data_IF_919908463938
#
_entry.id   IF_919908463938
#
_cell.length_a   1.000
_cell.length_b   1.000
_cell.length_c   1.000
_cell.angle_alpha   90.00
_cell.angle_beta   90.00
_cell.angle_gamma   90.00
#
_symmetry.space_group_name_H-M   'P 1'
#
loop_
_entity.id
_entity.type
_entity.pdbx_description
1 polymer ?
#
# COMPACT_ATOMS: atom_id res chain seq x y z
N UNK A 1 19.96 48.45 -9.83
CA UNK A 1 19.57 47.99 -8.82
C UNK A 1 17.71 47.54 -8.80
N UNK A 2 17.08 48.84 -9.25
CA UNK A 2 15.38 48.39 -8.95
C UNK A 2 14.82 47.26 -9.78
N UNK A 3 15.61 46.74 -11.27
CA UNK A 3 15.24 46.01 -11.82
C UNK A 3 15.46 44.56 -11.18
N UNK A 4 16.18 44.24 -10.35
CA UNK A 4 16.82 42.96 -9.78
C UNK A 4 15.61 42.97 -8.77
N UNK A 5 15.26 43.89 -8.14
CA UNK A 5 14.23 43.57 -7.31
C UNK A 5 12.67 43.60 -7.38
N UNK A 6 12.34 44.15 -8.56
CA UNK A 6 11.11 43.52 -9.43
C UNK A 6 11.47 42.16 -10.15
N UNK A 7 12.44 41.43 -10.61
CA UNK A 7 12.39 40.38 -10.82
C UNK A 7 12.27 39.07 -10.03
N UNK A 8 13.11 39.39 -7.92
CA UNK A 8 12.84 38.84 -7.23
C UNK A 8 11.82 38.96 -6.50
N UNK A 9 11.06 40.31 -6.79
CA UNK A 9 9.28 39.96 -6.04
C UNK A 9 9.00 39.42 -6.75
N UNK A 10 8.37 39.29 -8.48
CA UNK A 10 8.07 38.31 -9.10
C UNK A 10 8.31 37.13 -9.26
N UNK A 11 9.12 36.66 -8.99
CA UNK A 11 9.74 35.26 -8.62
C UNK A 11 9.39 34.95 -7.44
N UNK A 12 9.40 35.48 -6.56
CA UNK A 12 8.73 35.31 -4.99
C UNK A 12 7.39 35.24 -4.92
N UNK A 13 6.36 36.05 -5.72
CA UNK A 13 4.95 36.05 -6.23
C UNK A 13 4.44 34.48 -6.68
N UNK A 14 5.22 34.22 -7.66
CA UNK A 14 4.56 32.95 -8.69
C UNK A 14 5.00 31.76 -7.85
N UNK A 15 6.32 31.75 -6.66
CA UNK A 15 6.76 30.70 -5.61
C UNK A 15 5.18 30.27 -5.06
N UNK A 16 4.96 31.73 -4.19
CA UNK A 16 3.82 32.01 -3.23
C UNK A 16 2.90 31.52 -4.01
N UNK A 17 2.60 31.42 -5.41
CA UNK A 17 1.02 31.69 -6.18
C UNK A 17 1.09 29.68 -6.13
N UNK A 18 2.18 29.28 -6.43
CA UNK A 18 2.48 28.05 -7.00
C UNK A 18 2.28 27.57 -5.82
N UNK A 19 2.46 27.68 -4.47
CA UNK A 19 2.88 26.84 -3.00
C UNK A 19 1.42 27.30 -2.62
N UNK A 20 0.55 28.28 -2.74
CA UNK A 20 -0.53 28.61 -2.34
C UNK A 20 -1.47 27.99 -3.34
N UNK A 21 -1.67 27.71 -4.71
CA UNK A 21 -2.50 26.63 -5.23
C UNK A 21 -2.49 25.14 -4.67
N UNK A 22 -0.97 24.56 -4.74
CA UNK A 22 -0.44 23.61 -4.01
C UNK A 22 -1.61 22.59 -2.82
N UNK A 23 -1.49 23.91 -1.71
CA UNK A 23 -1.85 23.99 -0.64
C UNK A 23 -3.88 23.89 -0.52
N UNK A 24 -4.21 24.42 -1.99
CA UNK A 24 -5.63 24.57 -1.90
C UNK A 24 -5.95 23.13 -2.61
N UNK A 25 -5.54 22.17 -3.62
CA UNK A 25 -5.49 21.06 -3.98
C UNK A 25 -5.33 20.06 -2.98
N UNK A 26 -3.75 20.13 -2.43
CA UNK A 26 -3.53 18.92 -1.89
C UNK A 26 -3.85 19.10 0.07
N UNK A 27 -4.42 18.46 0.30
CA UNK A 27 -4.30 17.98 2.04
C UNK A 27 -4.22 17.42 2.56
N UNK A 28 -2.57 16.91 3.34
CA UNK A 28 -1.63 16.36 3.81
C UNK A 28 -2.05 16.53 5.46
N UNK A 29 -2.58 14.98 5.94
CA UNK A 29 -2.63 15.62 7.34
C UNK A 29 -1.63 15.44 8.36
N UNK A 30 -1.29 16.11 9.37
CA UNK A 30 -0.16 16.24 10.18
C UNK A 30 0.21 14.55 10.79
N UNK A 31 -0.53 13.81 10.99
CA UNK A 31 -0.36 12.43 11.30
C UNK A 31 -0.75 11.58 10.21
N UNK A 32 -0.63 10.27 10.46
CA UNK A 32 -1.29 9.10 9.80
C UNK A 32 -2.63 9.42 10.49
N UNK A 33 -3.60 9.06 9.01
CA UNK A 33 -5.25 8.71 9.72
C UNK A 33 -5.28 7.64 8.79
N UNK A 34 -5.91 6.40 9.76
CA UNK A 34 -6.15 5.13 8.80
C UNK A 34 -7.62 5.34 9.12
N UNK A 35 -8.65 5.31 8.45
CA UNK A 35 -10.01 5.14 8.15
C UNK A 35 -10.57 4.03 7.40
N UNK A 36 -11.32 4.02 8.85
CA UNK A 36 -11.94 2.52 8.50
C UNK A 36 -13.24 2.67 7.08
N UNK A 37 -13.43 1.34 6.12
CA UNK A 37 -14.35 1.45 5.56
C UNK A 37 -15.30 0.31 5.71
N UNK A 38 -16.24 0.30 5.28
CA UNK A 38 -17.77 -0.92 5.70
C UNK A 38 -18.82 -0.12 5.72
N UNK A 39 -19.80 -0.80 5.61
CA UNK A 39 -21.37 -0.93 5.19
C UNK A 39 -21.90 0.38 6.14
N UNK A 40 -22.27 1.41 5.36
CA UNK A 40 -22.75 3.12 5.24
C UNK A 40 -22.05 3.59 5.92
N UNK A 41 -20.58 3.85 6.59
CA UNK A 41 -19.87 4.79 7.11
C UNK A 41 -18.33 4.71 7.25
N UNK A 42 -17.76 5.59 6.83
CA UNK A 42 -16.69 6.38 6.50
C UNK A 42 -16.48 6.28 8.34
N UNK A 43 -15.60 5.87 9.24
CA UNK A 43 -15.11 5.97 10.60
C UNK A 43 -14.63 7.54 10.56
N UNK A 44 -14.13 7.68 12.03
CA UNK A 44 -13.18 8.64 12.51
C UNK A 44 -12.01 7.99 12.18
N UNK A 45 -10.99 9.71 11.82
CA UNK A 45 -9.59 9.20 11.26
C UNK A 45 -9.24 8.37 12.92
N UNK A 46 -8.38 7.34 12.39
CA UNK A 46 -7.70 6.48 13.73
C UNK A 46 -6.28 6.66 13.61
N UNK A 47 -5.46 6.55 14.11
CA UNK A 47 -3.95 6.22 13.81
C UNK A 47 -3.83 4.55 14.04
N UNK A 48 -4.52 3.77 14.93
CA UNK A 48 -4.82 2.61 14.89
C UNK A 48 -5.89 2.42 15.42
N UNK A 49 -6.40 1.04 14.51
CA UNK A 49 -8.07 0.53 14.58
C UNK A 49 -7.84 -1.14 15.17
N UNK A 50 -8.58 -0.99 16.27
CA UNK A 50 -8.53 -2.60 17.40
C UNK A 50 -9.55 -3.02 17.04
N UNK A 51 -10.03 -4.45 17.08
CA UNK A 51 -11.11 -5.07 17.36
C UNK A 51 -10.56 -6.58 17.79
N UNK A 52 -11.07 -6.46 19.07
CA UNK A 52 -10.40 -7.81 19.68
C UNK A 52 -11.26 -9.40 18.96
N UNK A 53 -12.69 -9.30 18.51
CA UNK A 53 -13.36 -10.01 17.67
C UNK A 53 -13.23 -10.24 16.71
N UNK A 54 -12.33 -9.68 16.05
CA UNK A 54 -11.81 -10.25 14.18
C UNK A 54 -12.10 -11.58 14.19
N UNK A 55 -13.28 -11.81 12.81
CA UNK A 55 -13.19 -13.64 12.63
C UNK A 55 -11.77 -13.89 11.63
N UNK A 56 -11.41 -15.25 11.88
CA UNK A 56 -10.04 -15.21 10.75
C UNK A 56 -10.28 -14.96 9.25
N UNK A 57 -8.97 -14.76 8.99
CA UNK A 57 -9.08 -13.88 7.72
C UNK A 57 -8.96 -15.14 6.36
N UNK A 58 -8.68 -16.24 6.79
CA UNK A 58 -8.36 -17.28 6.11
C UNK A 58 -9.74 -18.77 6.14
N UNK A 59 -9.72 -18.84 4.40
CA UNK A 59 -10.99 -20.07 4.95
C UNK A 59 -10.51 -21.25 4.65
N UNK A 60 -10.86 -22.22 5.29
CA UNK A 60 -10.26 -23.56 5.95
C UNK A 60 -8.71 -23.96 5.75
N UNK A 61 -7.99 -22.50 6.23
CA UNK A 61 -6.57 -22.74 6.36
C UNK A 61 -6.28 -22.18 4.40
N UNK A 62 -6.74 -21.45 3.44
CA UNK A 62 -6.11 -21.48 2.47
C UNK A 62 -6.88 -19.71 2.49
N UNK A 63 -5.46 -19.05 1.84
CA UNK A 63 -5.50 -17.32 1.77
C UNK A 63 -5.18 -17.35 0.26
N UNK A 64 -5.81 -16.44 -0.12
CA UNK A 64 -5.88 -16.05 -1.78
C UNK A 64 -5.76 -14.57 -1.23
N UNK A 65 -4.38 -13.63 -2.00
CA UNK A 65 -4.13 -12.35 -2.22
C UNK A 65 -3.82 -11.87 -3.37
N UNK A 66 -4.51 -10.38 -3.43
CA UNK A 66 -4.29 -9.95 -4.97
C UNK A 66 -3.47 -8.63 -3.95
N UNK A 67 -2.27 -8.69 -4.30
CA UNK A 67 -1.41 -6.84 -4.16
C UNK A 67 -1.29 -6.10 -5.56
N UNK A 68 -2.13 -5.09 -5.98
CA UNK A 68 -1.76 -4.15 -7.05
C UNK A 68 -2.05 -2.50 -6.48
N UNK A 69 -0.70 -1.92 -6.86
CA UNK A 69 -1.21 -0.17 -7.23
C UNK A 69 -1.97 -0.40 -8.34
N UNK A 70 -3.00 -0.13 -8.12
CA UNK A 70 -4.79 0.56 -8.96
C UNK A 70 -4.41 1.81 -9.76
N UNK A 71 -3.36 2.67 -9.59
CA UNK A 71 -3.46 3.77 -10.11
C UNK A 71 -4.49 4.82 -10.42
N UNK A 72 -4.77 5.02 -8.71
CA UNK A 72 -6.07 5.75 -8.44
C UNK A 72 -7.13 5.77 -9.12
N UNK A 73 -7.29 4.31 -9.48
CA UNK A 73 -8.92 3.93 -10.70
C UNK A 73 -8.62 5.16 -12.10
N UNK A 74 -7.49 5.14 -12.26
CA UNK A 74 -7.15 5.90 -14.08
C UNK A 74 -8.07 5.52 -15.42
N UNK A 75 -7.98 4.03 -14.86
CA UNK A 75 -8.58 3.51 -16.15
C UNK A 75 -10.00 2.86 -16.26
N UNK A 76 -10.62 3.37 -16.96
CA UNK A 76 -12.30 3.08 -17.50
C UNK A 76 -12.34 1.28 -16.56
N UNK A 77 -11.48 0.26 -17.25
CA UNK A 77 -11.74 -1.03 -16.72
C UNK A 77 -11.51 -1.69 -15.87
N UNK A 78 -10.93 -0.38 -14.48
CA UNK A 78 -10.25 -0.81 -13.35
C UNK A 78 -11.51 -1.80 -12.54
N UNK A 79 -12.68 -1.46 -12.43
CA UNK A 79 -13.56 -2.31 -11.38
C UNK A 79 -14.00 -3.61 -12.09
N UNK A 80 -13.71 -3.64 -13.47
CA UNK A 80 -14.27 -5.01 -13.72
C UNK A 80 -12.99 -5.96 -13.60
N UNK A 81 -12.10 -5.32 -13.83
CA UNK A 81 -10.70 -6.27 -13.90
C UNK A 81 -10.69 -6.37 -12.68
N UNK A 82 -10.88 -5.65 -11.33
CA UNK A 82 -10.56 -5.72 -9.71
C UNK A 82 -11.46 -6.86 -9.21
N UNK A 83 -13.04 -6.61 -9.95
CA UNK A 83 -13.99 -7.58 -9.53
C UNK A 83 -13.48 -9.51 -9.67
N UNK A 84 -12.80 -9.12 -11.39
CA UNK A 84 -12.57 -10.43 -11.89
C UNK A 84 -11.28 -11.11 -10.81
N UNK A 85 -10.32 -10.48 -10.43
CA UNK A 85 -8.89 -10.94 -10.15
C UNK A 85 -9.12 -11.01 -8.42
N UNK A 86 -10.33 -10.75 -8.08
CA UNK A 86 -10.39 -10.43 -6.31
C UNK A 86 -11.52 -11.40 -5.68
N UNK A 87 -11.98 -12.57 -6.71
CA UNK A 87 -13.22 -13.27 -6.69
C UNK A 87 -12.34 -14.53 -5.80
N UNK A 88 -10.97 -15.06 -6.38
CA UNK A 88 -10.77 -15.88 -4.78
C UNK A 88 -9.64 -15.27 -3.75
N UNK A 89 -9.90 -14.31 -3.90
CA UNK A 89 -8.97 -13.47 -2.34
C UNK A 89 -9.75 -13.44 -1.31
N UNK A 90 -8.97 -13.23 -0.05
CA UNK A 90 -9.18 -13.21 0.97
C UNK A 90 -9.48 -11.92 1.34
N UNK A 91 -7.67 -11.74 0.96
CA UNK A 91 -7.54 -10.20 1.31
C UNK A 91 -6.85 -9.57 0.40
N UNK A 92 -6.97 -8.21 -0.45
CA UNK A 92 -6.22 -7.13 -1.15
C UNK A 92 -5.57 -6.37 -0.48
N UNK A 93 -4.36 -5.55 -1.30
CA UNK A 93 -3.46 -4.99 -0.72
C UNK A 93 -3.22 -4.02 -2.20
N UNK A 94 -4.09 -3.15 -1.61
CA UNK A 94 -3.99 -1.79 -3.13
C UNK A 94 -3.05 -1.05 -2.87
N UNK A 95 -2.60 -0.20 -3.85
CA UNK A 95 -1.63 0.81 -3.45
C UNK A 95 -2.22 1.87 -4.48
N UNK A 96 -2.00 3.14 -4.28
CA UNK A 96 -2.46 4.43 -5.31
C UNK A 96 -3.94 4.22 -4.71
N UNK A 97 -4.84 3.50 -4.50
CA UNK A 97 -6.11 3.56 -4.41
C UNK A 97 -6.89 4.93 -3.64
N UNK A 98 -7.82 5.41 -4.69
CA UNK A 98 -8.53 7.02 -4.20
C UNK A 98 -9.28 5.94 -3.39
N UNK A 99 -10.01 6.61 -2.68
CA UNK A 99 -11.37 6.64 -1.47
C UNK A 99 -12.68 7.45 -2.33
N UNK A 100 -12.75 7.51 -4.00
CA UNK A 100 -13.55 7.81 -4.68
C UNK A 100 -15.10 6.97 -4.63
N UNK A 101 -16.53 8.10 -4.70
CA UNK A 101 -17.17 7.23 -4.95
C UNK A 101 -17.78 6.43 -5.93
N UNK A 102 -16.60 5.46 -7.38
CA UNK A 102 -16.52 4.62 -7.68
C UNK A 102 -15.97 3.42 -6.68
N UNK A 103 -14.77 3.80 -6.06
CA UNK A 103 -14.51 2.49 -5.51
C UNK A 103 -15.43 2.56 -4.02
N UNK A 104 -15.92 3.16 -3.47
CA UNK A 104 -17.15 3.37 -2.31
C UNK A 104 -18.22 2.62 -2.98
N UNK A 105 -18.16 2.87 -3.82
CA UNK A 105 -19.73 2.02 -5.01
C UNK A 105 -19.20 0.24 -4.81
N UNK A 106 -17.99 0.11 -5.13
CA UNK A 106 -17.47 -0.78 -5.90
C UNK A 106 -17.39 -1.77 -4.27
N UNK A 107 -16.69 -1.33 -3.25
CA UNK A 107 -16.86 -1.70 -2.24
C UNK A 107 -18.21 -2.28 -1.63
N UNK A 108 -19.21 -1.36 -1.46
CA UNK A 108 -20.43 -1.80 -1.00
C UNK A 108 -20.93 -2.84 -1.91
N UNK A 109 -21.18 -2.63 -3.37
CA UNK A 109 -21.84 -3.67 -4.54
C UNK A 109 -21.41 -5.41 -3.90
N UNK A 110 -19.79 -5.35 -3.75
CA UNK A 110 -18.76 -6.62 -3.50
C UNK A 110 -19.31 -6.64 -2.00
N UNK A 111 -19.30 -5.74 -1.13
CA UNK A 111 -19.08 -6.53 0.33
C UNK A 111 -18.08 -6.43 1.18
N UNK A 112 -17.17 -5.57 0.36
CA UNK A 112 -15.64 -5.19 0.97
C UNK A 112 -15.69 -4.28 1.99
N UNK A 113 -15.33 -4.82 3.06
CA UNK A 113 -14.58 -3.99 4.21
C UNK A 113 -13.00 -3.86 4.35
N UNK A 114 -12.40 -2.02 4.83
CA UNK A 114 -11.26 -2.10 4.68
C UNK A 114 -10.93 -1.42 5.81
N UNK A 115 -9.33 -0.76 5.54
CA UNK A 115 -8.30 -0.06 6.16
C UNK A 115 -7.69 0.63 5.11
N UNK A 116 -7.82 2.19 5.10
CA UNK A 116 -6.87 2.94 4.09
C UNK A 116 -6.14 3.42 5.47
N UNK A 117 -4.78 4.06 4.73
CA UNK A 117 -4.27 4.90 5.05
C UNK A 117 -4.39 6.12 3.97
N UNK A 118 -5.19 7.42 4.92
CA UNK A 118 -5.50 8.94 4.08
C UNK A 118 -3.91 9.47 4.31
N UNK A 119 -2.70 9.28 3.54
CA UNK A 119 -1.82 9.65 2.90
C UNK A 119 -1.97 11.50 2.82
N UNK A 120 -2.90 11.26 2.09
CA UNK A 120 -2.77 12.70 1.08
C UNK A 120 -4.18 12.86 0.63
N UNK A 121 -5.38 14.15 0.65
CA UNK A 121 -6.41 14.25 -0.10
C UNK A 121 -5.93 15.13 -1.09
N UNK A 122 -6.91 14.68 -2.55
CA UNK A 122 -6.80 15.59 -3.32
C UNK A 122 -8.07 15.89 -3.59
N UNK A 123 -8.54 17.04 -3.54
CA UNK A 123 -10.04 17.50 -3.48
C UNK A 123 -10.87 16.84 -3.14
N UNK A 124 -10.38 17.09 -2.04
CA UNK A 124 -11.48 16.12 -1.17
C UNK A 124 -11.10 14.64 -0.84
N UNK A 125 -10.68 13.81 -1.65
CA UNK A 125 -10.74 12.02 -1.59
C UNK A 125 -9.09 11.32 -1.47
N UNK A 126 -8.99 10.60 -0.41
CA UNK A 126 -8.21 10.20 0.27
C UNK A 126 -7.60 9.29 -0.84
N UNK A 127 -5.92 9.50 -1.30
CA UNK A 127 -5.36 8.52 -2.02
C UNK A 127 -4.12 7.73 -0.79
N UNK A 128 -3.91 6.32 -0.80
CA UNK A 128 -2.61 5.98 -0.38
C UNK A 128 -2.95 4.11 -0.44
N UNK A 129 -2.08 3.48 0.56
CA UNK A 129 -2.89 1.99 0.85
C UNK A 129 -4.25 1.65 1.77
N UNK A 130 -4.65 0.85 0.56
CA UNK A 130 -5.94 0.24 1.37
C UNK A 130 -5.62 -1.14 1.33
N UNK A 131 -5.99 -1.98 2.64
CA UNK A 131 -6.11 -3.11 2.93
C UNK A 131 -7.71 -3.73 2.98
N UNK A 132 -8.35 -4.80 2.03
CA UNK A 132 -9.10 -4.78 1.88
C UNK A 132 -9.76 -6.23 2.29
N UNK A 133 -10.79 -6.83 3.21
CA UNK A 133 -11.03 -8.31 3.58
C UNK A 133 -12.69 -8.24 3.73
N UNK A 134 -13.32 -9.67 3.78
CA UNK A 134 -14.73 -9.79 4.15
C UNK A 134 -14.39 -9.21 6.04
N UNK A 135 -13.28 -9.54 6.72
CA UNK A 135 -13.41 -9.32 7.84
C UNK A 135 -12.42 -9.13 8.41
N UNK A 136 -12.73 -7.83 9.09
CA UNK A 136 -11.74 -6.66 9.97
C UNK A 136 -10.65 -7.51 10.39
N UNK A 137 -9.30 -6.58 10.36
CA UNK A 137 -8.57 -6.98 11.25
C UNK A 137 -8.51 -7.29 12.83
N UNK A 138 -7.95 -7.83 13.70
CA UNK A 138 -7.60 -7.42 14.93
C UNK A 138 -7.37 -6.04 15.40
N UNK A 139 -6.18 -5.53 14.32
CA UNK A 139 -5.36 -4.19 14.63
C UNK A 139 -4.98 -4.04 13.79
N UNK A 140 -5.27 -2.44 12.84
CA UNK A 140 -4.43 -1.87 11.80
C UNK A 140 -4.02 -0.58 12.22
N UNK A 141 -2.81 -0.17 11.91
CA UNK A 141 -2.35 0.89 11.67
C UNK A 141 -1.69 1.36 10.66
N UNK A 142 -1.84 2.60 10.36
CA UNK A 142 -1.01 3.54 9.38
C UNK A 142 -0.10 4.44 9.73
N UNK A 143 0.85 4.14 8.79
CA UNK A 143 1.74 4.98 8.73
C UNK A 143 2.04 5.74 7.63
N UNK A 144 2.51 7.18 7.75
CA UNK A 144 3.16 7.89 6.36
C UNK A 144 4.48 8.36 6.56
N UNK A 145 5.51 8.44 5.48
CA UNK A 145 6.62 8.79 5.15
C UNK A 145 6.34 10.20 4.23
N UNK A 146 7.24 11.20 4.46
CA UNK A 146 6.97 12.46 3.66
C UNK A 146 7.93 12.16 2.41
N UNK A 147 7.48 12.37 1.24
CA UNK A 147 8.48 12.67 0.48
C UNK A 147 9.83 13.64 0.08
N UNK A 148 11.05 13.49 0.25
CA UNK A 148 11.82 15.00 0.32
C UNK A 148 11.27 15.81 -0.90
N UNK A 149 10.78 15.45 -1.99
CA UNK A 149 10.67 16.60 -3.49
C UNK A 149 9.34 16.47 -3.59
N UNK A 150 8.32 15.80 -3.70
CA UNK A 150 7.04 16.66 -4.13
C UNK A 150 6.16 16.62 -2.93
N UNK A 151 6.56 16.31 -1.73
CA UNK A 151 6.27 16.56 -0.54
C UNK A 151 5.07 15.73 -0.45
N UNK A 152 4.57 14.78 -0.79
CA UNK A 152 3.25 13.55 -0.78
C UNK A 152 3.81 12.96 0.06
N UNK A 153 3.18 12.63 1.20
CA UNK A 153 3.15 11.01 1.80
C UNK A 153 3.34 10.12 1.16
N UNK A 154 4.54 9.14 1.27
CA UNK A 154 4.13 7.68 0.99
C UNK A 154 3.42 6.86 2.01
N UNK A 155 2.82 5.93 2.14
CA UNK A 155 1.63 5.00 3.19
C UNK A 155 2.29 3.74 3.12
N UNK A 156 2.17 3.08 4.31
CA UNK A 156 2.12 2.03 4.21
C UNK A 156 0.39 1.73 5.92
N UNK A 157 0.44 0.10 5.68
CA UNK A 157 -0.33 -0.32 6.55
C UNK A 157 0.25 -1.43 7.23
N UNK A 158 0.76 -1.72 8.60
CA UNK A 158 0.60 -3.00 9.42
C UNK A 158 -0.57 -3.50 9.99
N UNK A 159 -1.26 -4.66 9.73
CA UNK A 159 -2.16 -5.00 10.31
C UNK A 159 -2.17 -6.25 10.26
N UNK A 160 -2.76 -6.72 11.64
CA UNK A 160 -2.89 -8.30 12.25
C UNK A 160 -4.40 -8.93 11.92
N UNK A 161 -4.31 -9.87 11.18
CA UNK A 161 -5.48 -10.95 11.17
C UNK A 161 -5.44 -12.06 11.44
N UNK A 162 -6.69 -12.70 12.51
CA UNK A 162 -6.52 -14.23 13.12
C UNK A 162 -6.98 -15.00 11.76
N UNK A 163 -6.24 -15.93 12.21
CA UNK A 163 -6.28 -17.18 11.23
C UNK A 163 -6.98 -18.31 12.16
N UNK A 164 -7.46 -19.60 11.31
CA UNK A 164 -8.57 -21.09 11.51
C UNK A 164 -7.60 -21.65 12.51
N UNK A 165 -6.15 -21.68 12.51
CA UNK A 165 -5.09 -22.50 13.38
C UNK A 165 -5.00 -21.50 14.48
N UNK A 166 -5.67 -20.50 15.05
CA UNK A 166 -5.26 -20.05 15.85
C UNK A 166 -4.27 -19.05 16.03
N UNK A 167 -3.51 -18.97 15.21
CA UNK A 167 -2.15 -18.15 14.59
C UNK A 167 -2.78 -16.75 14.70
N UNK A 168 -1.77 -15.80 14.46
CA UNK A 168 -2.10 -14.43 13.93
C UNK A 168 -0.92 -13.84 12.89
N UNK A 169 -1.84 -13.21 11.68
CA UNK A 169 -1.21 -13.13 10.26
C UNK A 169 -0.50 -11.51 10.17
N UNK A 170 0.81 -11.32 10.48
CA UNK A 170 1.22 -9.98 10.03
C UNK A 170 1.07 -9.63 9.15
N UNK A 171 0.44 -8.97 8.59
CA UNK A 171 0.44 -8.15 6.80
C UNK A 171 0.79 -6.99 6.70
N UNK A 172 2.36 -6.30 5.80
CA UNK A 172 2.14 -5.31 5.54
C UNK A 172 1.98 -4.52 4.25
N UNK A 173 1.06 -4.03 4.21
CA UNK A 173 1.14 -3.34 2.57
C UNK A 173 1.37 -1.86 2.48
N UNK A 174 2.54 -2.03 1.89
CA UNK A 174 3.34 -0.89 1.50
C UNK A 174 4.04 0.19 0.58
N UNK A 175 3.10 0.91 -0.29
CA UNK A 175 3.88 1.91 -0.90
C UNK A 175 4.92 2.76 -0.65
N UNK A 176 6.21 2.81 -1.58
CA UNK A 176 7.57 3.20 -0.16
C UNK A 176 7.38 4.14 -0.99
N UNK A 177 8.36 5.40 -0.18
CA UNK A 177 8.97 6.57 -0.60
C UNK A 177 9.39 6.42 -1.94
N UNK A 178 9.42 7.12 -3.46
CA UNK A 178 10.01 7.05 -4.83
C UNK A 178 11.62 8.00 -4.87
N UNK A 179 10.79 9.15 -4.43
CA UNK A 179 12.18 10.07 -4.73
C UNK A 179 12.81 10.05 -3.47
N UNK A 180 14.23 9.65 -3.50
CA UNK A 180 14.73 10.17 -2.25
C UNK A 180 16.37 10.16 -3.11
N UNK A 181 17.34 10.79 -2.19
CA UNK A 181 18.76 11.44 -2.53
C UNK A 181 19.74 9.90 -1.78
N UNK A 182 20.25 8.86 -2.91
CA UNK A 182 20.51 7.42 -2.36
C UNK A 182 19.15 7.15 -1.76
N UNK A 183 19.48 6.00 -0.58
CA UNK A 183 18.98 4.98 -0.25
C UNK A 183 18.55 5.44 1.23
N UNK A 184 18.73 6.19 1.75
CA UNK A 184 18.94 6.78 3.55
C UNK A 184 17.43 6.42 3.87
N UNK A 185 16.42 8.09 3.17
CA UNK A 185 14.93 7.72 3.63
C UNK A 185 14.32 6.55 3.14
N UNK A 186 14.49 5.60 2.04
CA UNK A 186 14.12 4.28 1.65
C UNK A 186 14.34 3.08 2.36
N UNK A 187 15.54 2.67 3.22
CA UNK A 187 15.92 2.13 4.30
C UNK A 187 15.59 2.71 5.70
N UNK A 188 15.26 3.48 6.30
CA UNK A 188 14.88 4.18 7.36
C UNK A 188 13.22 3.91 7.12
N UNK A 189 12.77 4.10 6.40
CA UNK A 189 11.18 3.81 6.10
C UNK A 189 10.72 1.82 6.14
N UNK A 190 12.12 1.07 5.77
CA UNK A 190 12.05 -0.50 5.39
C UNK A 190 12.17 -0.94 7.28
N UNK A 191 13.47 -0.30 7.92
CA UNK A 191 14.18 -0.44 8.99
C UNK A 191 12.65 -0.13 10.29
N UNK A 192 12.21 0.78 9.89
CA UNK A 192 10.93 1.40 11.06
C UNK A 192 10.13 0.22 11.11
N UNK A 193 9.57 -0.18 9.96
CA UNK A 193 8.76 -1.45 9.43
C UNK A 193 8.98 -2.89 10.26
N UNK A 194 10.28 -2.88 9.33
CA UNK A 194 10.92 -4.07 10.48
C UNK A 194 11.56 -4.33 11.65
N UNK A 195 11.34 -3.08 12.32
CA UNK A 195 11.47 -2.94 13.55
C UNK A 195 10.19 -3.58 14.56
N UNK A 196 8.93 -3.09 13.99
CA UNK A 196 7.35 -3.41 14.31
C UNK A 196 7.44 -4.89 14.19
N UNK A 197 8.00 -5.86 13.39
CA UNK A 197 7.29 -6.87 12.43
C UNK A 197 8.31 -7.33 13.20
N UNK A 198 9.39 -7.49 14.29
CA UNK A 198 11.10 -8.32 14.69
C UNK A 198 9.92 -8.81 15.81
N UNK A 199 8.93 -8.07 16.62
CA UNK A 199 8.43 -9.19 18.00
C UNK A 199 7.01 -9.92 17.30
N UNK A 200 6.57 -9.74 16.16
CA UNK A 200 5.72 -10.97 15.63
C UNK A 200 6.51 -12.25 15.32
N UNK A 201 5.80 -13.44 16.58
CA UNK A 201 6.33 -14.78 16.43
C UNK A 201 5.55 -15.34 15.07
N UNK A 202 4.54 -14.85 14.68
CA UNK A 202 3.48 -15.82 13.65
C UNK A 202 3.93 -15.43 12.47
N UNK A 203 3.00 -16.12 11.38
CA UNK A 203 3.19 -15.85 9.93
C UNK A 203 3.10 -14.26 9.58
N UNK A 204 3.74 -13.98 8.46
CA UNK A 204 4.32 -12.65 7.81
C UNK A 204 4.02 -12.53 6.47
N UNK A 205 3.38 -11.48 6.02
CA UNK A 205 3.23 -10.76 4.57
C UNK A 205 4.01 -9.49 4.54
N UNK A 206 4.63 -9.32 3.94
CA UNK A 206 4.98 -7.51 3.23
C UNK A 206 4.77 -7.32 2.10
N UNK A 207 4.11 -6.90 1.42
CA UNK A 207 4.18 -6.81 0.13
C UNK A 207 3.52 -4.65 -0.66
N UNK A 208 3.76 -4.67 -1.45
CA UNK A 208 3.49 -3.65 -2.43
C UNK A 208 4.65 -3.50 -3.15
N UNK A 209 3.81 -1.77 -3.80
CA UNK A 209 5.25 -0.89 -4.42
C UNK A 209 5.84 -0.37 -3.74
N UNK A 210 7.01 -1.72 -3.60
CA UNK A 210 8.45 -1.27 -3.24
C UNK A 210 9.35 0.11 -4.03
N UNK A 211 8.89 0.81 -5.10
CA UNK A 211 9.93 1.43 -5.87
C UNK A 211 11.29 1.10 -5.78
N UNK A 212 11.34 -0.14 -6.35
CA UNK A 212 13.06 -1.10 -5.99
C UNK A 212 13.58 -0.56 -7.50
N UNK A 213 13.32 1.18 -8.34
CA UNK A 213 13.64 0.95 -9.37
C UNK A 213 15.61 1.07 -9.55
N UNK A 214 16.14 0.66 -8.78
CA UNK A 214 17.73 0.51 -8.79
C UNK A 214 18.13 -0.90 -7.80
N UNK A 215 19.21 -0.88 -8.18
CA UNK A 215 20.29 -2.52 -7.41
C UNK A 215 20.47 -1.71 -6.03
N UNK A 216 20.93 -1.05 -5.88
CA UNK A 216 20.79 -0.31 -4.31
C UNK A 216 19.71 -0.38 -3.91
N UNK A 217 18.51 -0.46 -3.80
CA UNK A 217 17.59 0.35 -3.58
C UNK A 217 17.01 -1.36 -3.18
N UNK A 218 17.02 -2.68 -3.96
CA UNK A 218 17.06 -3.89 -4.12
C UNK A 218 17.53 -4.46 -3.30
N UNK A 219 18.73 -3.75 -2.90
CA UNK A 219 19.55 -4.95 -2.01
C UNK A 219 19.89 -4.09 -0.83
N UNK A 220 19.19 -2.84 -0.48
CA UNK A 220 18.86 -2.43 0.53
C UNK A 220 17.09 -3.46 1.46
N UNK A 221 16.14 -3.20 0.30
CA UNK A 221 14.72 -3.94 0.71
C UNK A 221 14.88 -5.48 0.57
N UNK A 222 16.15 -6.26 0.35
CA UNK A 222 16.50 -8.08 0.34
C UNK A 222 17.15 -8.10 1.71
N UNK A 223 18.17 -6.58 1.70
CA UNK A 223 18.58 -6.82 3.56
C UNK A 223 17.72 -6.80 4.58
N UNK A 224 16.68 -6.27 4.36
CA UNK A 224 15.93 -5.22 5.43
C UNK A 224 14.73 -6.95 5.66
N UNK A 225 14.15 -7.23 4.75
CA UNK A 225 13.53 -8.22 4.71
C UNK A 225 13.59 -9.30 5.05
N UNK A 226 14.64 -9.85 4.44
CA UNK A 226 15.73 -11.18 4.23
C UNK A 226 16.16 -11.21 6.34
N UNK A 227 16.92 -10.20 6.98
CA UNK A 227 16.98 -10.30 8.21
C UNK A 227 15.66 -10.44 9.40
N UNK A 228 14.39 -10.45 8.49
CA UNK A 228 13.49 -10.87 9.20
C UNK A 228 13.11 -12.49 9.38
N UNK A 229 13.62 -13.02 8.41
CA UNK A 229 13.43 -14.63 7.99
C UNK A 229 12.56 -14.73 6.91
N UNK A 230 12.05 -13.51 5.99
CA UNK A 230 11.10 -13.29 5.12
C UNK A 230 11.97 -13.67 3.98
N UNK A 231 11.09 -14.66 2.83
CA UNK A 231 11.63 -14.83 1.55
C UNK A 231 10.55 -14.17 0.13
N UNK A 232 11.50 -14.10 -0.65
CA UNK A 232 10.62 -13.28 -1.83
C UNK A 232 10.07 -14.41 -2.47
N UNK A 233 9.14 -14.11 -2.71
CA UNK A 233 8.02 -14.76 -3.83
C UNK A 233 8.64 -14.88 -5.09
N UNK A 234 8.63 -15.93 -5.61
CA UNK A 234 9.09 -15.99 -7.17
C UNK A 234 7.68 -16.24 -8.32
N UNK A 235 7.23 -15.18 -8.96
CA UNK A 235 6.13 -15.41 -10.03
C UNK A 235 6.12 -16.55 -10.91
N UNK A 236 5.06 -17.02 -11.67
CA UNK A 236 5.20 -17.43 -12.53
C UNK A 236 4.05 -17.50 -13.53
N UNK A 237 3.44 -16.88 -14.21
CA UNK A 237 4.33 -16.00 -15.22
C UNK A 237 4.84 -14.67 -14.51
N UNK A 238 5.73 -14.10 -14.73
CA UNK A 238 6.41 -13.05 -14.07
C UNK A 238 5.52 -11.99 -15.19
N UNK A 239 4.92 -11.23 -15.06
CA UNK A 239 5.03 -9.98 -16.34
C UNK A 239 5.01 -8.52 -15.13
N UNK A 240 5.36 -8.73 -13.72
CA UNK A 240 5.61 -7.50 -13.01
C UNK A 240 6.01 -6.10 -13.79
N UNK A 241 5.74 -5.22 -13.68
CA UNK A 241 5.97 -4.12 -14.29
C UNK A 241 7.49 -3.51 -13.94
N UNK A 242 8.40 -3.41 -15.02
CA UNK A 242 10.02 -3.69 -14.78
C UNK A 242 10.36 -2.25 -14.82
N UNK A 243 11.23 -1.19 -14.30
CA UNK A 243 11.65 0.01 -14.50
C UNK A 243 12.83 0.30 -15.74
N UNK A 244 13.18 0.88 -16.09
CA UNK A 244 14.16 1.30 -17.12
C UNK A 244 15.02 0.43 -16.78
N UNK A 245 15.62 -0.12 -15.91
CA UNK A 245 16.78 -0.97 -15.26
C UNK A 245 16.48 -2.20 -15.42
N UNK A 246 15.29 -2.58 -16.04
CA UNK A 246 14.84 -4.03 -15.83
C UNK A 246 14.39 -4.34 -14.43
N UNK A 247 14.19 -3.47 -13.32
CA UNK A 247 14.19 -4.18 -12.21
C UNK A 247 12.56 -3.99 -12.08
N UNK A 248 12.00 -5.33 -11.13
CA UNK A 248 10.32 -5.15 -10.91
C UNK A 248 10.21 -4.07 -9.74
N UNK A 249 8.97 -3.30 -9.64
CA UNK A 249 8.61 -2.25 -8.59
C UNK A 249 8.24 -3.30 -7.45
N UNK A 250 7.06 -3.71 -7.69
CA UNK A 250 5.89 -4.83 -7.28
C UNK A 250 6.93 -6.18 -6.60
N UNK A 251 6.44 -6.44 -5.06
CA UNK A 251 7.34 -7.24 -4.62
C UNK A 251 6.24 -7.74 -2.89
N UNK A 252 6.14 -9.20 -3.36
CA UNK A 252 6.06 -9.86 -1.97
C UNK A 252 7.30 -11.11 -1.00
N UNK A 253 6.61 -10.70 0.35
CA UNK A 253 7.88 -11.73 0.75
C UNK A 253 7.21 -11.91 2.02
N UNK A 254 6.94 -13.13 2.34
CA UNK A 254 6.63 -14.29 3.22
C UNK A 254 7.48 -14.97 4.26
N UNK A 255 6.52 -15.40 5.67
CA UNK A 255 7.14 -16.24 5.96
C UNK A 255 6.06 -16.96 7.06
N UNK A 256 5.91 -18.35 7.22
CA UNK A 256 5.19 -19.19 8.07
C UNK A 256 4.19 -19.53 7.51
N UNK A 257 3.55 -19.85 6.12
CA UNK A 257 2.70 -19.53 5.17
C UNK A 257 3.57 -20.80 4.27
N UNK A 258 2.52 -21.66 3.73
CA UNK A 258 3.27 -22.83 2.89
C UNK A 258 2.68 -21.65 1.36
N UNK A 259 3.41 -21.52 0.18
CA UNK A 259 3.32 -20.53 -1.24
C UNK A 259 2.59 -21.67 -1.88
N UNK A 260 1.30 -21.61 -2.71
CA UNK A 260 0.62 -22.92 -3.20
C UNK A 260 1.18 -22.10 -5.00
N UNK A 261 0.62 -20.82 -4.76
CA UNK A 261 0.83 -20.06 -6.38
C UNK A 261 1.18 -19.13 -6.27
N UNK A 262 1.97 -18.33 -7.12
CA UNK A 262 1.93 -16.83 -7.53
C UNK A 262 2.11 -16.86 -8.98
N UNK A 263 1.60 -15.49 -9.58
CA UNK A 263 1.67 -14.80 -10.90
C UNK A 263 1.48 -14.08 -10.73
N UNK A 264 1.90 -12.67 -11.67
CA UNK A 264 1.73 -11.31 -12.02
C UNK A 264 1.14 -11.52 -13.31
N UNK A 265 0.03 -11.78 -14.03
CA UNK A 265 -0.84 -11.69 -15.07
C UNK A 265 -0.85 -10.02 -15.52
N UNK A 266 -0.71 -10.22 -16.73
CA UNK A 266 -0.96 -8.69 -17.78
C UNK A 266 -2.42 -8.16 -17.24
N UNK A 267 -2.64 -6.46 -17.29
CA UNK A 267 -3.84 -6.33 -17.07
C UNK A 267 -3.21 -5.03 -17.55
N UNK A 268 -3.81 -4.07 -18.48
CA UNK A 268 -4.36 -2.84 -18.68
C UNK A 268 -5.21 -1.98 -18.26
N UNK A 269 -5.70 -2.45 -16.76
CA UNK A 269 -6.53 -1.84 -15.93
C UNK A 269 -5.65 -0.54 -14.67
N UNK A 270 -4.60 -1.23 -14.83
CA UNK A 270 -3.86 -0.32 -14.23
C UNK A 270 -2.20 0.24 -15.06
N UNK A 271 -1.67 1.00 -14.79
CA UNK A 271 0.02 1.09 -15.37
C UNK A 271 0.93 0.21 -14.62
N UNK A 272 0.46 -0.35 -13.43
CA UNK A 272 1.15 -2.02 -12.87
C UNK A 272 0.19 -3.03 -13.00
N UNK A 273 0.74 -4.46 -12.95
CA UNK A 273 0.60 -5.14 -13.13
C UNK A 273 0.04 -6.32 -11.73
N UNK A 274 -1.37 -6.84 -11.69
CA UNK A 274 -1.53 -7.22 -10.35
C UNK A 274 -0.73 -8.61 -10.00
N UNK A 275 -0.29 -8.50 -8.40
CA UNK A 275 0.03 -10.10 -8.12
C UNK A 275 -0.81 -10.49 -7.38
N UNK A 276 -1.16 -12.23 -8.05
CA UNK A 276 -2.23 -13.06 -7.17
C UNK A 276 -1.18 -14.36 -6.72
N UNK A 277 -1.57 -14.17 -5.56
CA UNK A 277 -1.18 -15.34 -4.68
C UNK A 277 -1.95 -16.23 -3.88
N UNK A 278 -1.62 -17.78 -3.70
CA UNK A 278 -2.20 -18.15 -2.96
C UNK A 278 -1.72 -19.14 -2.18
N UNK A 279 -1.84 -19.06 -0.28
CA UNK A 279 -0.83 -19.46 0.63
C UNK A 279 -2.14 -20.92 1.08
N UNK A 280 -1.24 -21.53 1.73
CA UNK A 280 -1.95 -22.39 2.80
C UNK A 280 -1.18 -22.42 4.48
N UNK A 281 -1.84 -22.60 5.36
CA UNK A 281 -1.45 -22.42 6.77
C UNK A 281 -0.17 -23.87 6.84
N UNK A 282 0.60 -23.91 7.39
CA UNK A 282 1.55 -24.98 7.76
C UNK A 282 0.64 -26.09 8.65
#
# INVERSE_FOLDING_TARGET
MKKRYLLLLGLLSCLAIVFSGYKLVFNIPEHPQLITVGENSVGQPLVCYQDDNALPLDKQGQLGLLVWNIYKQNREDWSEELSRLSSDAQLLLLQEASLNTGLKQWLSEQGWEGNQVNAFKVMGESAGVINLARTTPNLACGYTEMEPWLRLPKSGIYARYPLSNGQVLAVVNLHAVNFTYGTNEYQLQLQALANELSQHTGPIIVAGDFNSWSEERMSVMKQVLTSLGLSEVVFSPDNRVRFISGLPLDHVFYRGLKLEKAKAPESDASDHNPLLLSFSLL
#
